data_IF_528582407155
#
_entry.id   IF_528582407155
#
_cell.length_a   1.000
_cell.length_b   1.000
_cell.length_c   1.000
_cell.angle_alpha   90.00
_cell.angle_beta   90.00
_cell.angle_gamma   90.00
#
_symmetry.space_group_name_H-M   'P 1'
#
loop_
_entity.id
_entity.type
_entity.pdbx_description
1 polymer ?
#
# COMPACT_ATOMS: atom_id res chain seq x y z
N UNK A 1 -58.85 30.51 -9.61
CA UNK A 1 -60.08 29.73 -9.55
C UNK A 1 -59.41 27.92 -10.54
N UNK A 2 -60.27 26.93 -9.73
CA UNK A 2 -59.55 25.49 -10.18
C UNK A 2 -58.15 24.84 -10.75
N UNK A 3 -57.83 24.05 -9.96
CA UNK A 3 -57.77 22.83 -9.33
C UNK A 3 -57.29 22.08 -10.36
N UNK A 4 -56.77 20.66 -10.03
CA UNK A 4 -56.18 19.73 -10.39
C UNK A 4 -55.25 18.66 -9.72
N UNK A 5 -55.95 17.59 -9.27
CA UNK A 5 -54.91 16.74 -8.80
C UNK A 5 -53.63 16.05 -9.37
N UNK A 6 -52.60 15.72 -9.39
CA UNK A 6 -51.50 15.01 -9.32
C UNK A 6 -50.96 14.31 -8.40
N UNK A 7 -51.53 12.91 -8.47
CA UNK A 7 -50.45 12.21 -7.46
C UNK A 7 -49.29 12.13 -7.22
N UNK A 8 -48.94 12.39 -5.75
CA UNK A 8 -48.11 12.06 -5.23
C UNK A 8 -47.31 11.18 -5.60
N UNK A 9 -46.55 10.70 -6.19
CA UNK A 9 -45.65 9.52 -6.11
C UNK A 9 -44.16 9.80 -5.60
N UNK A 10 -44.11 9.70 -4.46
CA UNK A 10 -43.07 9.83 -3.86
C UNK A 10 -42.14 8.91 -4.48
N UNK A 11 -40.80 9.24 -5.38
CA UNK A 11 -39.55 8.54 -5.48
C UNK A 11 -38.93 8.20 -4.67
N UNK A 12 -39.16 7.11 -3.98
CA UNK A 12 -38.05 6.29 -2.98
C UNK A 12 -36.60 6.27 -3.73
N UNK A 13 -36.06 6.36 -4.03
CA UNK A 13 -34.41 6.40 -4.02
C UNK A 13 -33.85 5.44 -3.66
N UNK A 14 -34.41 4.50 -4.21
CA UNK A 14 -33.51 2.95 -3.98
C UNK A 14 -31.99 3.06 -4.21
N UNK A 15 -31.47 4.63 -3.70
CA UNK A 15 -29.57 4.58 -3.64
C UNK A 15 -29.85 3.33 -2.52
N UNK A 16 -29.32 1.71 -3.19
CA UNK A 16 -28.75 0.87 -2.23
C UNK A 16 -27.87 1.07 -2.14
N UNK A 17 -28.05 0.66 -0.44
CA UNK A 17 -26.80 0.56 0.32
C UNK A 17 -25.28 0.30 -0.77
N UNK A 18 -24.84 1.11 -1.05
CA UNK A 18 -23.29 0.94 -1.78
C UNK A 18 -22.16 0.75 -0.29
N UNK A 19 -22.19 -0.06 -0.65
CA UNK A 19 -21.39 -0.95 0.67
C UNK A 19 -19.86 0.49 0.50
N UNK A 20 -19.88 1.39 1.54
CA UNK A 20 -18.15 2.08 1.49
C UNK A 20 -17.47 1.24 1.44
N UNK A 21 -16.74 0.96 0.21
CA UNK A 21 -15.84 0.78 -0.23
C UNK A 21 -14.82 1.23 0.45
N UNK A 22 -14.14 0.42 1.32
CA UNK A 22 -12.99 1.05 2.00
C UNK A 22 -11.67 1.22 1.01
N UNK A 23 -10.63 2.05 1.72
CA UNK A 23 -10.04 2.75 0.57
C UNK A 23 -8.70 1.66 0.68
N UNK A 24 -8.36 1.06 -0.34
CA UNK A 24 -7.51 -0.10 -0.58
C UNK A 24 -6.25 0.55 -1.05
N UNK A 25 -5.29 0.08 -1.02
CA UNK A 25 -3.77 0.49 -1.48
C UNK A 25 -3.84 0.60 -3.14
N UNK A 26 -3.54 1.10 -3.75
CA UNK A 26 -2.88 1.81 -5.14
C UNK A 26 -2.22 0.39 -5.32
N UNK A 27 -2.72 -0.11 -6.56
CA UNK A 27 -1.64 -1.04 -7.48
C UNK A 27 -0.77 -0.80 -8.28
N UNK A 28 0.38 -1.24 -7.41
CA UNK A 28 1.83 -0.81 -8.36
C UNK A 28 2.29 -1.98 -9.55
N UNK A 29 2.41 -1.56 -10.60
CA UNK A 29 2.60 -2.39 -11.96
C UNK A 29 4.17 -2.64 -11.69
N UNK A 30 4.83 -4.20 -12.16
CA UNK A 30 6.06 -3.89 -12.17
C UNK A 30 6.61 -2.83 -13.42
N UNK A 31 7.81 -3.16 -13.79
CA UNK A 31 8.83 -2.59 -14.96
C UNK A 31 8.09 -2.94 -16.37
N UNK A 32 8.37 -4.15 -16.11
CA UNK A 32 8.09 -5.04 -17.32
C UNK A 32 6.70 -5.33 -17.90
N UNK A 33 5.63 -4.87 -16.96
CA UNK A 33 4.24 -4.86 -17.24
C UNK A 33 4.01 -3.25 -17.36
N UNK A 34 4.76 -2.41 -17.34
CA UNK A 34 4.50 -0.75 -17.39
C UNK A 34 4.41 -0.78 -18.29
N UNK A 35 5.85 -1.09 -19.59
CA UNK A 35 6.28 -1.38 -20.43
C UNK A 35 5.52 -1.89 -21.79
N UNK A 36 5.25 -2.80 -21.16
CA UNK A 36 4.47 -3.39 -22.18
C UNK A 36 2.89 -2.30 -22.72
N UNK A 37 2.57 -1.97 -21.51
CA UNK A 37 1.88 -0.75 -21.40
C UNK A 37 1.85 -0.06 -22.31
N UNK A 38 2.81 0.77 -22.38
CA UNK A 38 3.44 1.87 -22.93
C UNK A 38 3.68 1.43 -24.28
N UNK A 39 3.65 -0.09 -24.50
CA UNK A 39 4.06 -0.29 -25.88
C UNK A 39 2.60 -0.37 -26.57
N UNK A 40 2.08 -0.82 -25.87
CA UNK A 40 0.61 -1.53 -26.39
C UNK A 40 -0.31 0.06 -27.10
N UNK A 41 0.38 1.09 -26.35
CA UNK A 41 -0.24 2.46 -26.74
C UNK A 41 0.73 2.93 -27.39
N UNK A 42 1.72 2.11 -28.18
CA UNK A 42 2.58 3.09 -29.55
C UNK A 42 3.67 3.57 -28.71
N UNK A 43 4.12 4.16 -27.12
CA UNK A 43 5.05 4.52 -26.95
C UNK A 43 6.61 3.48 -27.31
N UNK A 44 7.89 4.40 -27.24
CA UNK A 44 8.89 3.66 -27.83
C UNK A 44 9.35 3.40 -26.49
N UNK A 45 9.44 2.27 -26.33
CA UNK A 45 10.50 1.59 -25.10
C UNK A 45 11.52 0.25 -25.64
N UNK A 46 12.51 0.21 -24.85
CA UNK A 46 13.83 -0.43 -25.20
C UNK A 46 13.44 -2.06 -25.40
N UNK A 47 13.42 -2.91 -26.56
CA UNK A 47 13.26 -4.31 -26.30
C UNK A 47 13.34 -4.76 -25.26
N UNK A 48 12.37 -5.68 -24.25
CA UNK A 48 13.14 -6.77 -23.34
C UNK A 48 11.83 -8.00 -23.12
N UNK A 49 12.25 -8.69 -22.63
CA UNK A 49 12.11 -9.56 -22.11
C UNK A 49 12.17 -10.57 -20.75
N UNK A 50 11.29 -10.77 -19.84
CA UNK A 50 10.85 -11.30 -18.25
C UNK A 50 11.31 -12.80 -18.71
N UNK A 51 12.48 -13.01 -17.42
CA UNK A 51 13.04 -14.21 -16.87
C UNK A 51 12.81 -14.74 -15.64
N UNK A 52 12.79 -15.68 -15.75
CA UNK A 52 11.90 -16.30 -13.71
C UNK A 52 12.62 -17.11 -13.95
N UNK A 53 14.20 -17.82 -14.46
CA UNK A 53 15.14 -19.05 -14.14
C UNK A 53 16.10 -18.32 -14.70
N UNK A 54 17.55 -18.23 -14.29
CA UNK A 54 18.58 -18.36 -15.23
C UNK A 54 18.88 -18.85 -16.22
N UNK A 55 18.40 -19.71 -16.62
CA UNK A 55 18.30 -20.39 -18.15
C UNK A 55 17.28 -19.88 -19.09
N UNK A 56 16.28 -19.28 -18.77
CA UNK A 56 15.34 -18.79 -19.79
C UNK A 56 15.98 -17.43 -19.55
N UNK A 57 16.64 -16.71 -18.44
CA UNK A 57 17.48 -15.19 -19.11
C UNK A 57 18.05 -15.15 -19.98
N UNK A 58 19.52 -16.88 -19.69
CA UNK A 58 20.57 -17.12 -21.17
C UNK A 58 19.35 -17.02 -22.30
N UNK A 59 18.49 -17.95 -22.48
CA UNK A 59 17.71 -18.39 -23.64
C UNK A 59 17.24 -17.08 -24.19
N UNK A 60 16.37 -15.64 -23.02
CA UNK A 60 16.18 -14.29 -23.70
C UNK A 60 17.11 -13.39 -24.36
N UNK A 61 18.40 -13.29 -23.21
CA UNK A 61 19.74 -12.64 -24.16
C UNK A 61 20.07 -13.14 -25.52
N UNK A 62 20.03 -14.20 -25.74
CA UNK A 62 20.08 -15.28 -27.14
C UNK A 62 19.25 -14.66 -28.17
N UNK A 63 18.04 -14.46 -27.53
CA UNK A 63 16.65 -14.02 -28.25
C UNK A 63 17.18 -12.23 -28.97
N UNK A 64 17.54 -11.25 -28.04
CA UNK A 64 17.59 -10.08 -27.55
C UNK A 64 18.72 -9.58 -29.07
N UNK A 65 19.84 -10.57 -29.39
CA UNK A 65 20.77 -10.53 -30.74
C UNK A 65 21.15 -9.09 -30.34
N UNK A 66 21.31 -8.62 -29.27
CA UNK A 66 22.01 -7.24 -29.10
C UNK A 66 23.57 -7.86 -28.41
N UNK A 67 24.61 -6.93 -28.48
CA UNK A 67 25.80 -7.28 -27.90
C UNK A 67 25.45 -6.77 -26.87
N UNK A 68 25.04 -5.95 -26.06
CA UNK A 68 24.79 -5.68 -24.73
C UNK A 68 23.25 -5.73 -24.09
N UNK A 69 23.46 -6.72 -23.59
CA UNK A 69 22.01 -7.02 -22.43
C UNK A 69 22.25 -5.80 -21.52
N UNK A 70 20.89 -5.57 -20.68
CA UNK A 70 20.60 -4.81 -19.27
C UNK A 70 20.34 -5.73 -18.62
N UNK A 71 20.13 -6.15 -17.31
CA UNK A 71 19.58 -7.00 -16.89
C UNK A 71 18.83 -6.36 -15.48
N UNK A 72 17.36 -6.05 -14.93
CA UNK A 72 16.79 -5.48 -14.48
C UNK A 72 16.01 -6.34 -13.45
N UNK A 73 16.30 -6.46 -11.68
CA UNK A 73 15.69 -6.83 -11.18
C UNK A 73 13.64 -6.47 -10.76
N UNK A 74 12.75 -7.41 -11.08
CA UNK A 74 11.82 -6.88 -10.86
C UNK A 74 11.13 -6.98 -9.34
N UNK A 75 11.27 -5.80 -9.00
CA UNK A 75 10.85 -6.00 -7.59
C UNK A 75 10.09 -4.51 -7.48
N UNK A 76 8.88 -4.54 -6.63
CA UNK A 76 7.84 -2.95 -6.60
C UNK A 76 8.54 -2.04 -5.75
N UNK A 77 10.06 -1.31 -6.04
CA UNK A 77 10.31 -0.57 -5.35
C UNK A 77 10.99 0.58 -6.14
N UNK A 78 10.65 1.51 -5.76
CA UNK A 78 12.13 2.85 -6.18
C UNK A 78 13.78 2.09 -6.02
N UNK A 79 14.77 2.81 -6.16
CA UNK A 79 16.01 3.10 -5.78
C UNK A 79 16.82 1.54 -6.25
N UNK A 80 16.61 1.13 -7.44
CA UNK A 80 16.59 0.04 -7.53
C UNK A 80 18.02 0.21 -8.39
N UNK A 81 19.06 0.91 -8.66
CA UNK A 81 20.04 1.37 -9.44
C UNK A 81 20.99 0.77 -8.78
N UNK A 82 20.63 -0.14 -7.48
CA UNK A 82 22.10 -1.45 -7.37
C UNK A 82 21.74 -2.68 -8.10
N UNK A 83 20.20 -2.68 -8.60
CA UNK A 83 19.83 -3.81 -9.15
C UNK A 83 19.72 -3.93 -10.72
N UNK A 84 20.34 -2.80 -11.23
CA UNK A 84 20.67 -2.92 -12.96
C UNK A 84 21.92 -3.35 -13.12
N UNK A 85 22.11 -4.40 -13.65
CA UNK A 85 23.79 -4.99 -14.33
C UNK A 85 23.55 -5.06 -15.93
N UNK A 86 25.73 -4.40 -15.81
CA UNK A 86 25.76 -4.96 -17.15
C UNK A 86 26.58 -5.94 -17.73
N UNK A 87 26.44 -7.13 -17.95
CA UNK A 87 26.69 -7.75 -18.42
C UNK A 87 27.04 -8.76 -19.81
N UNK A 88 28.15 -9.37 -19.92
CA UNK A 88 28.23 -10.80 -21.05
C UNK A 88 28.06 -12.25 -20.06
N UNK A 89 27.49 -12.22 -18.86
CA UNK A 89 27.58 -13.49 -18.11
C UNK A 89 26.32 -13.36 -17.65
N UNK A 90 24.88 -13.22 -18.36
CA UNK A 90 23.31 -13.08 -18.12
C UNK A 90 23.07 -14.07 -17.44
N UNK A 91 23.79 -15.37 -17.11
CA UNK A 91 23.35 -16.73 -16.67
C UNK A 91 24.11 -16.39 -14.91
N UNK A 92 24.93 -16.39 -14.64
CA UNK A 92 25.53 -16.01 -13.26
C UNK A 92 24.65 -15.16 -12.57
N UNK A 93 24.16 -13.43 -13.14
CA UNK A 93 23.90 -12.57 -13.07
C UNK A 93 22.22 -12.94 -12.17
N UNK A 94 22.11 -13.68 -13.11
CA UNK A 94 20.29 -14.06 -13.28
C UNK A 94 20.07 -14.83 -11.90
N UNK A 95 21.29 -15.83 -11.64
CA UNK A 95 21.46 -16.80 -10.46
C UNK A 95 21.51 -16.14 -9.07
N UNK A 96 22.53 -15.24 -8.95
CA UNK A 96 22.55 -14.06 -7.66
C UNK A 96 21.17 -13.39 -7.55
N UNK A 97 20.52 -12.97 -8.80
CA UNK A 97 19.37 -12.09 -8.43
C UNK A 97 18.12 -12.67 -8.39
N UNK A 98 17.53 -13.57 -9.10
CA UNK A 98 16.33 -14.30 -8.60
C UNK A 98 16.26 -15.40 -8.05
N UNK A 99 15.32 -15.35 -6.73
CA UNK A 99 15.48 -15.96 -5.72
C UNK A 99 15.95 -15.23 -4.41
N UNK A 100 16.17 -14.27 -4.38
CA UNK A 100 17.20 -13.63 -3.48
C UNK A 100 16.13 -12.48 -2.75
N UNK A 101 16.56 -11.88 -1.77
CA UNK A 101 15.78 -10.98 -0.83
C UNK A 101 16.31 -9.20 -1.00
N UNK A 102 15.81 -8.38 -1.88
CA UNK A 102 15.96 -7.36 -2.13
C UNK A 102 15.73 -6.19 -0.73
N UNK A 103 16.93 -5.74 -0.53
CA UNK A 103 16.83 -3.94 0.10
C UNK A 103 16.97 -2.83 -0.69
N UNK A 104 15.62 -1.87 0.27
CA UNK A 104 16.36 -0.73 -0.70
C UNK A 104 15.59 0.44 0.64
N UNK A 105 16.40 1.42 0.40
CA UNK A 105 15.83 2.30 1.24
C UNK A 105 14.17 2.51 1.56
N UNK A 106 13.55 2.38 0.60
CA UNK A 106 11.86 2.21 1.02
C UNK A 106 11.27 0.60 1.25
N UNK A 107 11.68 -0.07 1.57
CA UNK A 107 11.35 -1.74 1.55
C UNK A 107 11.48 -2.00 3.19
N UNK A 108 12.15 -0.72 4.28
CA UNK A 108 12.53 -1.48 5.53
C UNK A 108 13.07 -2.51 5.49
N UNK A 109 12.94 -2.88 7.26
CA UNK A 109 14.38 -4.29 7.25
C UNK A 109 13.52 -5.95 6.66
N UNK A 110 12.39 -5.77 6.11
CA UNK A 110 11.91 -6.97 5.54
C UNK A 110 12.41 -7.56 4.39
N UNK A 111 13.07 -5.78 3.51
CA UNK A 111 12.89 -6.54 1.59
C UNK A 111 11.89 -6.64 1.10
N UNK A 112 12.16 -7.12 -0.37
CA UNK A 112 11.28 -7.55 -1.04
C UNK A 112 11.69 -8.88 -2.15
N UNK A 113 11.02 -10.00 -2.33
CA UNK A 113 12.19 -10.70 -3.25
C UNK A 113 11.43 -10.76 -4.80
N UNK A 114 13.00 -11.41 -5.19
CA UNK A 114 12.98 -10.74 -6.83
C UNK A 114 12.98 -12.38 -7.41
N UNK A 115 11.45 -12.64 -8.00
CA UNK A 115 11.13 -13.65 -8.17
C UNK A 115 11.63 -13.70 -9.65
N UNK A 116 11.49 -12.55 -10.53
CA UNK A 116 12.01 -12.30 -12.21
C UNK A 116 13.05 -11.57 -12.37
N UNK A 117 13.37 -11.50 -13.23
CA UNK A 117 14.42 -10.23 -14.02
C UNK A 117 13.93 -9.98 -15.38
N UNK A 118 14.08 -8.83 -15.69
CA UNK A 118 13.70 -8.06 -17.53
C UNK A 118 14.77 -8.02 -17.66
N UNK A 119 15.39 -8.61 -19.42
CA UNK A 119 16.53 -8.52 -20.04
C UNK A 119 16.04 -7.41 -21.00
N UNK A 120 16.69 -6.49 -21.03
CA UNK A 120 16.67 -5.54 -22.20
C UNK A 120 17.54 -5.18 -23.21
N UNK A 121 17.71 -5.05 -24.26
CA UNK A 121 18.33 -4.35 -25.23
C UNK A 121 19.07 -3.17 -24.13
N UNK A 122 20.89 -2.98 -23.95
CA UNK A 122 21.23 -1.68 -23.67
C UNK A 122 21.24 -0.76 -24.94
N UNK A 123 20.60 0.26 -24.65
CA UNK A 123 20.48 1.80 -24.96
C UNK A 123 21.57 2.76 -24.83
N UNK A 124 22.11 3.61 -25.59
CA UNK A 124 22.93 4.62 -25.57
C UNK A 124 22.57 5.86 -25.24
N UNK A 125 22.18 6.49 -24.24
CA UNK A 125 21.60 7.46 -24.36
C UNK A 125 22.55 8.50 -24.31
N UNK A 126 21.56 9.95 -24.76
CA UNK A 126 22.76 11.20 -25.03
C UNK A 126 22.59 12.11 -24.01
N UNK A 127 21.03 12.14 -23.95
CA UNK A 127 20.50 12.89 -22.95
C UNK A 127 19.48 12.05 -21.89
N UNK A 128 19.16 12.32 -20.49
CA UNK A 128 18.05 11.66 -19.57
C UNK A 128 17.54 12.93 -18.67
N UNK A 129 15.96 12.81 -19.67
CA UNK A 129 15.11 13.24 -19.16
C UNK A 129 14.29 13.17 -18.00
N UNK A 130 13.21 13.49 -16.79
CA UNK A 130 12.73 13.15 -15.96
C UNK A 130 10.93 13.18 -16.58
N UNK A 131 10.60 12.57 -16.62
CA UNK A 131 8.97 13.07 -17.33
C UNK A 131 7.80 12.32 -16.41
N UNK A 132 6.72 12.59 -15.71
CA UNK A 132 5.90 12.05 -14.74
C UNK A 132 4.14 12.54 -15.21
N UNK A 133 3.45 11.87 -15.27
CA UNK A 133 2.13 12.44 -14.97
C UNK A 133 1.07 11.96 -14.00
N UNK A 134 0.60 13.12 -12.75
CA UNK A 134 0.21 12.74 -11.59
C UNK A 134 -1.07 12.86 -11.58
N UNK A 135 -1.95 12.38 -10.87
CA UNK A 135 -3.16 13.45 -10.05
C UNK A 135 -2.55 14.38 -9.04
N UNK A 136 -2.88 16.04 -9.27
CA UNK A 136 -2.41 16.54 -8.43
C UNK A 136 -3.25 17.39 -7.49
N UNK A 137 -3.20 16.96 -6.09
CA UNK A 137 -4.83 17.85 -5.61
C UNK A 137 -4.52 19.30 -5.71
N UNK A 138 -2.97 19.79 -5.56
CA UNK A 138 -3.07 21.87 -5.75
C UNK A 138 -3.83 21.98 -6.88
N UNK A 139 -3.79 21.60 -7.87
CA UNK A 139 -3.88 21.75 -9.51
C UNK A 139 -5.58 20.88 -9.50
N UNK A 140 -6.38 20.24 -8.93
CA UNK A 140 -7.29 19.29 -8.60
C UNK A 140 -7.59 18.51 -10.28
N UNK A 141 -6.47 17.96 -10.70
CA UNK A 141 -6.29 17.22 -11.97
C UNK A 141 -4.92 16.68 -12.47
N UNK A 142 -4.64 15.80 -13.55
CA UNK A 142 -3.68 15.64 -14.06
C UNK A 142 -2.19 16.87 -14.33
N UNK A 143 -1.44 16.55 -13.78
CA UNK A 143 -0.48 17.68 -14.03
C UNK A 143 0.91 16.87 -14.53
N UNK A 144 1.62 16.87 -15.87
CA UNK A 144 2.62 17.01 -16.18
C UNK A 144 3.58 17.52 -15.58
N UNK A 145 4.60 16.87 -15.19
CA UNK A 145 6.23 17.26 -14.12
C UNK A 145 7.24 17.26 -15.82
N UNK A 146 8.01 17.39 -15.47
CA UNK A 146 9.44 17.07 -16.37
C UNK A 146 10.41 17.97 -16.01
N UNK A 147 11.57 17.61 -15.99
CA UNK A 147 12.81 18.04 -15.43
C UNK A 147 13.86 17.56 -16.73
N UNK A 148 14.95 18.26 -16.95
CA UNK A 148 16.02 18.10 -17.13
C UNK A 148 17.42 16.97 -16.44
N UNK A 149 16.98 16.81 -15.66
CA UNK A 149 17.72 15.80 -14.53
C UNK A 149 16.90 15.14 -14.45
N UNK A 150 16.94 13.77 -15.13
CA UNK A 150 16.99 12.74 -15.70
C UNK A 150 17.82 11.53 -15.14
N UNK A 151 17.17 9.89 -14.88
CA UNK A 151 18.01 9.02 -14.11
C UNK A 151 18.27 9.31 -12.94
N UNK A 152 18.18 10.35 -12.30
CA UNK A 152 17.98 10.52 -10.24
C UNK A 152 16.79 10.39 -10.19
N UNK A 153 16.75 10.52 -8.12
CA UNK A 153 15.61 10.59 -7.57
C UNK A 153 15.40 12.26 -8.02
N UNK A 154 13.93 12.03 -8.08
CA UNK A 154 13.39 13.32 -8.47
C UNK A 154 12.86 13.99 -6.82
N UNK A 155 13.11 13.96 -6.01
CA UNK A 155 12.54 14.39 -4.89
C UNK A 155 13.84 14.92 -4.03
N UNK A 156 15.37 14.49 -4.76
CA UNK A 156 16.24 15.09 -4.13
C UNK A 156 16.77 16.26 -5.26
N UNK A 157 16.68 16.30 -6.79
CA UNK A 157 16.03 17.02 -7.98
C UNK A 157 15.08 18.38 -6.92
N UNK A 158 13.66 18.07 -6.31
CA UNK A 158 13.09 18.63 -5.60
C UNK A 158 13.29 20.28 -4.92
N UNK A 159 14.23 19.13 -3.83
CA UNK A 159 15.45 19.69 -2.68
C UNK A 159 16.16 21.26 -3.01
N UNK A 160 17.15 20.23 -4.41
CA UNK A 160 18.18 21.03 -4.41
C UNK A 160 18.25 21.97 -5.34
N UNK A 161 17.17 21.49 -6.46
CA UNK A 161 17.47 22.95 -7.08
C UNK A 161 15.94 22.47 -8.24
N UNK A 162 14.98 23.04 -7.77
CA UNK A 162 13.79 23.06 -8.08
C UNK A 162 12.48 23.79 -9.13
N UNK A 163 13.73 25.02 -9.72
CA UNK A 163 13.65 25.12 -10.52
C UNK A 163 13.99 24.00 -11.78
N UNK A 164 14.44 22.97 -11.55
CA UNK A 164 15.03 22.40 -12.67
C UNK A 164 13.26 21.33 -13.04
N UNK A 165 11.98 22.02 -11.92
CA UNK A 165 11.13 20.97 -12.43
C UNK A 165 9.76 22.01 -12.88
N UNK A 166 9.23 21.39 -13.98
CA UNK A 166 8.63 22.05 -14.96
C UNK A 166 7.47 21.18 -14.52
N UNK A 167 6.37 21.69 -14.19
CA UNK A 167 5.12 21.58 -13.79
C UNK A 167 4.00 22.29 -14.74
N UNK A 168 3.32 21.30 -15.92
CA UNK A 168 2.04 21.96 -16.58
C UNK A 168 0.50 21.05 -16.06
N UNK A 169 -0.67 21.81 -16.17
CA UNK A 169 -1.38 21.61 -16.22
C UNK A 169 -2.40 20.75 -17.52
N UNK A 170 -2.84 19.45 -17.48
CA UNK A 170 -3.10 18.72 -18.50
C UNK A 170 -4.31 18.83 -18.62
N UNK A 171 -4.79 19.62 -19.71
CA UNK A 171 -6.12 20.24 -19.86
C UNK A 171 -6.62 18.87 -21.02
N UNK A 172 -7.13 18.25 -20.40
CA UNK A 172 -7.58 16.67 -21.29
C UNK A 172 -8.64 17.52 -22.20
N UNK A 173 -8.49 17.45 -23.36
CA UNK A 173 -9.65 17.82 -24.19
C UNK A 173 -10.46 16.11 -24.38
N UNK A 174 -11.88 16.34 -24.48
CA UNK A 174 -12.71 15.34 -24.64
C UNK A 174 -12.36 14.18 -25.37
N UNK A 175 -11.21 14.36 -26.73
CA UNK A 175 -10.93 13.52 -27.51
C UNK A 175 -9.65 12.79 -27.22
N UNK A 176 -8.68 13.40 -26.14
CA UNK A 176 -7.66 13.34 -25.87
C UNK A 176 -7.56 12.31 -24.63
N UNK A 177 -8.15 10.96 -24.85
CA UNK A 177 -8.02 9.49 -24.60
C UNK A 177 -6.94 9.27 -24.54
N UNK A 178 -5.50 9.78 -23.51
CA UNK A 178 -4.83 8.48 -23.17
C UNK A 178 -5.56 6.99 -22.85
N UNK A 179 -5.39 6.17 -23.54
CA UNK A 179 -6.44 4.95 -23.17
C UNK A 179 -4.91 4.64 -22.48
N UNK A 180 -3.89 5.23 -21.99
CA UNK A 180 -2.31 4.99 -21.09
C UNK A 180 -3.29 5.33 -19.67
N UNK A 181 -3.78 6.78 -19.64
CA UNK A 181 -4.28 7.31 -18.59
C UNK A 181 -5.36 6.89 -17.59
N UNK A 182 -6.43 5.62 -18.31
CA UNK A 182 -7.26 4.72 -17.67
C UNK A 182 -7.16 4.60 -16.35
N UNK A 183 -8.03 5.34 -15.51
CA UNK A 183 -7.72 5.32 -13.73
C UNK A 183 -6.35 5.02 -13.40
N UNK A 184 -5.23 5.25 -13.98
CA UNK A 184 -4.03 5.39 -13.24
C UNK A 184 -3.92 6.96 -12.97
N UNK A 185 -3.33 6.91 -11.10
CA UNK A 185 -2.81 8.25 -10.66
C UNK A 185 -1.70 8.83 -10.74
N UNK A 186 -0.44 7.58 -11.27
CA UNK A 186 0.71 8.60 -11.34
C UNK A 186 1.32 7.61 -12.65
N UNK A 187 1.75 7.89 -13.86
CA UNK A 187 2.88 7.22 -14.63
C UNK A 187 4.23 7.74 -14.40
N UNK A 188 5.29 7.70 -14.11
CA UNK A 188 6.44 8.09 -13.87
C UNK A 188 7.42 7.71 -14.68
N UNK A 189 8.29 7.79 -15.86
CA UNK A 189 9.06 7.38 -16.51
C UNK A 189 10.68 7.94 -15.75
N UNK A 190 11.25 7.56 -15.65
CA UNK A 190 12.73 7.89 -15.49
C UNK A 190 13.73 7.03 -15.65
N UNK A 191 14.97 7.38 -16.68
CA UNK A 191 14.88 8.29 -17.59
C UNK A 191 13.35 8.16 -18.96
N UNK A 192 13.36 9.08 -19.32
CA UNK A 192 13.34 9.30 -20.54
C UNK A 192 14.20 10.04 -21.31
N UNK A 193 14.74 8.92 -22.63
CA UNK A 193 16.26 9.30 -23.35
C UNK A 193 15.77 9.72 -24.62
N UNK A 194 16.68 10.79 -25.03
CA UNK A 194 17.43 10.90 -26.29
C UNK A 194 17.85 9.75 -26.88
N UNK A 195 18.27 9.29 -28.03
CA UNK A 195 19.54 7.74 -28.03
C UNK A 195 19.88 8.81 -29.41
N UNK A 196 21.08 8.05 -29.53
CA UNK A 196 21.89 8.19 -30.63
C UNK A 196 21.30 8.76 -31.98
N UNK A 197 20.80 8.17 -31.99
CA UNK A 197 19.25 8.33 -33.48
C UNK A 197 18.76 9.60 -33.33
N UNK A 198 18.43 10.23 -32.04
CA UNK A 198 17.45 11.36 -31.96
C UNK A 198 16.24 10.21 -31.87
N UNK A 199 15.89 9.46 -31.23
CA UNK A 199 14.63 8.71 -31.21
C UNK A 199 14.56 8.98 -29.63
N UNK A 200 13.09 9.20 -29.10
CA UNK A 200 12.74 9.18 -27.45
C UNK A 200 12.36 8.07 -27.48
N UNK A 201 12.65 7.88 -26.04
CA UNK A 201 12.48 6.24 -25.62
C UNK A 201 11.78 6.56 -24.19
N UNK A 202 11.01 5.98 -23.57
CA UNK A 202 11.03 5.93 -22.23
C UNK A 202 11.78 4.48 -21.91
N UNK A 203 12.94 5.07 -20.82
CA UNK A 203 13.68 3.77 -20.53
C UNK A 203 13.56 2.88 -19.49
N UNK A 204 12.56 3.36 -18.37
CA UNK A 204 12.05 2.87 -16.76
C UNK A 204 10.67 3.38 -16.97
N UNK A 205 9.85 2.74 -16.54
CA UNK A 205 8.19 2.90 -15.84
C UNK A 205 7.39 2.38 -14.96
N UNK A 206 6.61 3.02 -14.10
CA UNK A 206 6.57 2.75 -12.76
C UNK A 206 5.17 3.31 -12.68
N UNK A 207 3.91 2.89 -12.89
CA UNK A 207 2.86 2.72 -13.01
C UNK A 207 1.87 2.56 -11.94
N UNK A 208 0.95 3.34 -11.09
CA UNK A 208 0.24 3.57 -10.34
C UNK A 208 -1.51 3.83 -10.59
N UNK A 209 -2.14 2.33 -10.08
CA UNK A 209 -3.64 2.90 -10.79
C UNK A 209 -4.43 3.22 -8.89
N UNK A 210 -5.24 3.64 -9.20
CA UNK A 210 -6.51 3.81 -8.76
C UNK A 210 -7.07 2.31 -7.96
N UNK A 211 -6.78 2.02 -7.04
CA UNK A 211 -7.41 0.68 -6.29
C UNK A 211 -9.48 0.99 -6.90
N UNK A 212 -9.55 2.20 -6.44
CA UNK A 212 -11.24 2.51 -6.56
C UNK A 212 -11.92 1.94 -8.11
N UNK A 213 -10.90 2.22 -8.87
CA UNK A 213 -11.17 2.01 -10.63
C UNK A 213 -11.48 0.17 -10.58
N UNK A 214 -10.61 -0.47 -9.46
CA UNK A 214 -10.74 -1.96 -9.62
C UNK A 214 -11.93 -2.77 -10.70
N UNK A 215 -13.12 -2.55 -9.97
CA UNK A 215 -14.35 -2.82 -10.42
C UNK A 215 -14.54 -3.32 -11.69
N UNK A 216 -13.75 -2.05 -12.76
CA UNK A 216 -13.86 -1.83 -14.20
C UNK A 216 -12.52 -2.02 -14.48
N UNK A 217 -11.13 -2.40 -14.00
CA UNK A 217 -10.24 -2.85 -14.67
C UNK A 217 -9.47 -3.92 -14.13
N UNK A 218 -10.71 -4.87 -14.23
CA UNK A 218 -10.71 -6.18 -13.82
C UNK A 218 -9.02 -6.84 -14.46
N UNK A 219 -8.87 -6.33 -15.93
CA UNK A 219 -7.25 -6.90 -16.93
C UNK A 219 -6.15 -6.82 -15.88
N UNK A 220 -6.21 -5.43 -15.65
CA UNK A 220 -5.04 -4.73 -15.06
C UNK A 220 -5.42 -5.31 -13.57
N UNK A 221 -5.71 -5.62 -12.37
CA UNK A 221 -5.84 -6.22 -11.67
C UNK A 221 -6.03 -7.66 -11.00
N UNK A 222 -6.00 -8.08 -12.53
CA UNK A 222 -5.80 -9.63 -12.57
C UNK A 222 -4.45 -10.08 -12.32
N UNK A 223 -3.36 -8.42 -12.71
CA UNK A 223 -1.50 -8.97 -13.25
C UNK A 223 -1.09 -8.28 -11.57
N UNK A 224 -1.82 -8.05 -10.43
CA UNK A 224 -1.39 -8.12 -9.37
C UNK A 224 -0.61 -8.86 -8.71
N UNK A 225 0.79 -8.74 -8.33
CA UNK A 225 1.89 -9.73 -7.84
C UNK A 225 1.86 -9.51 -6.41
N UNK A 226 1.07 -10.32 -5.40
CA UNK A 226 0.65 -10.35 -4.37
C UNK A 226 2.20 -10.68 -3.49
N UNK A 227 3.32 -11.54 -4.09
CA UNK A 227 4.78 -12.00 -3.69
C UNK A 227 5.71 -10.46 -3.23
N UNK A 228 5.15 -9.35 -4.04
CA UNK A 228 5.94 -7.95 -3.66
C UNK A 228 5.32 -7.65 -2.22
N UNK A 229 3.72 -7.87 -1.89
CA UNK A 229 3.17 -7.07 -0.83
C UNK A 229 3.59 -7.71 0.50
N UNK A 230 3.44 -7.06 1.33
CA UNK A 230 3.87 -7.82 2.89
C UNK A 230 2.54 -9.00 3.07
N UNK A 231 2.60 -10.31 3.86
CA UNK A 231 1.42 -10.98 3.94
C UNK A 231 0.33 -10.61 4.41
N UNK A 232 0.72 -9.51 5.57
CA UNK A 232 -0.23 -9.17 6.30
C UNK A 232 -1.28 -8.24 5.86
N UNK A 233 -0.49 -7.42 4.52
CA UNK A 233 -1.56 -6.58 3.71
C UNK A 233 -2.09 -7.51 3.18
N UNK A 234 -1.57 -8.64 2.32
CA UNK A 234 -2.34 -9.55 1.47
C UNK A 234 -3.54 -10.21 2.29
N UNK A 235 -3.87 -11.26 3.57
CA UNK A 235 -4.46 -10.95 4.37
C UNK A 235 -5.62 -10.31 4.82
N UNK A 236 -5.19 -9.19 4.97
CA UNK A 236 -5.93 -7.83 5.56
C UNK A 236 -6.98 -8.03 4.02
N UNK A 237 -6.63 -7.65 3.08
CA UNK A 237 -7.22 -7.52 1.87
C UNK A 237 -8.25 -8.52 1.63
N UNK A 238 -8.03 -9.68 1.71
CA UNK A 238 -8.93 -10.92 1.96
C UNK A 238 -10.04 -10.26 2.38
N UNK A 239 -9.88 -10.55 3.72
CA UNK A 239 -10.76 -9.21 4.87
C UNK A 239 -11.52 -8.76 4.91
N UNK A 240 -11.13 -7.72 3.76
CA UNK A 240 -11.60 -6.06 3.24
C UNK A 240 -11.08 -5.39 4.30
N UNK A 241 -10.04 -5.76 4.92
CA UNK A 241 -9.03 -4.65 5.95
C UNK A 241 -8.44 -3.71 5.52
N UNK A 242 -7.89 -2.58 6.18
CA UNK A 242 -7.26 -1.77 5.59
C UNK A 242 -6.19 -1.79 6.34
N UNK A 243 -5.52 -2.53 6.66
CA UNK A 243 -4.22 -2.94 7.18
C UNK A 243 -2.76 -2.25 6.88
N UNK A 244 -2.11 -1.87 7.67
CA UNK A 244 -0.17 -1.91 7.39
C UNK A 244 0.74 -2.28 8.22
N UNK A 245 1.39 -3.10 8.07
CA UNK A 245 2.57 -3.41 9.28
C UNK A 245 3.55 -2.24 9.28
N UNK A 246 3.75 -2.01 10.76
CA UNK A 246 4.52 -1.17 11.42
C UNK A 246 5.69 -2.10 11.99
N UNK A 247 6.75 -1.04 12.86
CA UNK A 247 7.82 -1.96 13.44
C UNK A 247 7.43 -1.75 15.06
N UNK A 248 6.26 -1.24 15.56
CA UNK A 248 6.35 -1.41 17.29
C UNK A 248 5.58 -2.20 17.56
N UNK A 249 5.36 -2.58 18.55
CA UNK A 249 4.65 -3.61 19.75
C UNK A 249 3.87 -3.09 20.14
N UNK A 250 2.68 -2.10 19.82
CA UNK A 250 1.16 -1.65 20.17
C UNK A 250 0.57 -1.88 19.42
N UNK A 251 -0.22 -3.05 19.38
CA UNK A 251 -1.63 -3.34 18.18
C UNK A 251 -2.35 -2.35 17.97
N UNK A 252 -2.70 -1.82 16.88
CA UNK A 252 -3.73 -1.28 17.02
C UNK A 252 -4.95 -1.50 16.07
N UNK A 253 -6.51 -1.30 16.85
CA UNK A 253 -7.68 -1.91 16.33
C UNK A 253 -8.81 -0.52 16.09
N UNK A 254 -8.80 0.02 14.79
CA UNK A 254 -9.29 1.38 15.45
C UNK A 254 -10.73 1.06 13.62
N UNK A 255 -11.73 2.00 13.63
CA UNK A 255 -12.65 2.26 13.13
C UNK A 255 -12.33 3.85 12.51
N UNK A 256 -12.30 4.56 11.39
CA UNK A 256 -12.19 5.54 10.78
C UNK A 256 -10.68 5.55 10.71
N UNK A 257 -9.63 5.93 9.15
CA UNK A 257 -8.19 6.14 8.97
C UNK A 257 -7.74 7.03 9.78
N UNK A 258 -8.70 8.46 9.82
CA UNK A 258 -8.16 9.44 10.42
C UNK A 258 -7.58 9.44 11.54
N UNK A 259 -9.04 8.08 12.34
CA UNK A 259 -9.01 8.05 14.34
C UNK A 259 -7.56 7.15 14.62
N UNK A 260 -7.85 5.84 13.26
CA UNK A 260 -6.52 5.26 13.48
C UNK A 260 -5.53 5.89 13.40
N UNK A 261 -4.96 7.12 12.40
CA UNK A 261 -3.40 7.98 12.39
C UNK A 261 -3.81 8.70 14.29
N UNK A 262 -4.68 9.37 14.64
CA UNK A 262 -4.80 9.61 15.75
C UNK A 262 -4.40 8.58 16.78
N UNK A 263 -4.48 7.64 16.43
CA UNK A 263 -4.31 6.47 18.12
C UNK A 263 -2.58 6.26 17.90
N UNK A 264 -2.39 6.04 16.45
CA UNK A 264 -0.78 6.02 16.51
C UNK A 264 -0.08 7.19 16.90
N UNK A 265 -0.03 8.28 16.77
CA UNK A 265 0.46 9.56 17.53
C UNK A 265 0.26 9.37 18.76
N UNK A 266 -1.01 8.93 19.42
CA UNK A 266 -1.42 8.81 20.39
C UNK A 266 -0.48 8.16 21.49
N UNK A 267 0.03 6.75 20.58
CA UNK A 267 0.81 6.24 21.69
C UNK A 267 2.13 6.48 21.25
N UNK A 268 2.51 7.12 20.14
CA UNK A 268 3.85 7.51 19.99
C UNK A 268 4.27 8.81 21.38
N UNK A 269 2.77 9.47 21.53
CA UNK A 269 3.06 10.53 22.18
C UNK A 269 3.10 10.04 23.87
N UNK A 270 2.79 8.47 24.27
CA UNK A 270 3.15 8.20 25.63
C UNK A 270 3.84 7.27 25.37
N UNK A 271 5.15 6.99 25.04
CA UNK A 271 6.79 6.65 24.59
C UNK A 271 6.70 5.03 24.19
N UNK A 272 5.72 4.27 23.17
CA UNK A 272 5.85 3.44 23.01
C UNK A 272 5.51 3.78 21.33
N UNK A 273 5.37 2.48 20.49
CA UNK A 273 5.12 2.51 19.02
C UNK A 273 4.34 1.63 18.48
N UNK A 274 3.29 2.34 17.59
CA UNK A 274 2.13 1.45 17.55
C UNK A 274 2.47 0.66 16.12
N UNK A 275 2.27 -1.03 16.45
CA UNK A 275 2.92 -1.79 15.70
C UNK A 275 2.23 -2.55 14.11
N UNK A 276 1.14 -1.62 14.07
CA UNK A 276 0.30 -1.34 12.53
C UNK A 276 -0.38 -0.39 12.47
N UNK A 277 -0.59 0.15 11.29
CA UNK A 277 -1.98 0.95 11.39
C UNK A 277 -3.29 0.06 10.83
N UNK A 278 -4.20 -0.32 11.63
CA UNK A 278 -5.67 -1.37 11.00
C UNK A 278 -7.17 -0.08 11.10
N UNK A 279 -7.75 0.08 10.13
CA UNK A 279 -9.13 0.63 10.05
C UNK A 279 -9.76 -0.91 9.20
N UNK A 280 -11.07 -0.96 10.69
CA UNK A 280 -12.18 -1.68 10.24
C UNK A 280 -12.82 -1.22 9.64
N UNK A 281 -13.16 -0.26 9.49
CA UNK A 281 -14.20 0.50 8.42
C UNK A 281 -15.94 1.33 9.78
N UNK A 282 -16.42 1.30 9.18
CA UNK A 282 -17.88 2.22 9.58
C UNK A 282 -18.69 0.94 9.97
N UNK A 283 -18.96 -0.16 8.87
CA UNK A 283 -19.55 -1.72 9.13
C UNK A 283 -18.85 -3.12 9.78
N UNK A 284 -18.03 -2.96 10.83
CA UNK A 284 -17.20 -3.50 11.59
C UNK A 284 -18.31 -4.85 12.25
N UNK A 285 -17.97 -5.74 10.97
CA UNK A 285 -18.87 -6.63 11.37
C UNK A 285 -18.13 -7.64 12.51
N UNK A 286 -18.49 -8.92 13.15
CA UNK A 286 -17.90 -9.40 14.47
C UNK A 286 -16.58 -10.48 13.52
N UNK A 287 -16.62 -10.92 12.58
CA UNK A 287 -15.88 -11.96 11.74
C UNK A 287 -14.95 -10.61 11.00
N UNK A 288 -14.93 -9.52 10.77
CA UNK A 288 -13.97 -8.57 10.52
C UNK A 288 -13.39 -8.41 11.79
N UNK A 289 -13.69 -8.15 13.04
CA UNK A 289 -13.36 -7.75 14.34
C UNK A 289 -11.86 -8.85 14.83
N UNK A 290 -12.70 -10.56 14.28
CA UNK A 290 -11.60 -11.31 14.17
C UNK A 290 -10.47 -11.77 13.71
N UNK A 291 -10.42 -11.40 12.33
CA UNK A 291 -9.66 -10.79 11.37
C UNK A 291 -8.74 -10.52 11.44
N UNK A 292 -8.84 -8.76 12.27
CA UNK A 292 -8.44 -7.84 12.48
C UNK A 292 -7.51 -8.69 13.99
N UNK A 293 -7.91 -9.09 14.44
CA UNK A 293 -7.42 -9.53 15.31
C UNK A 293 -6.52 -10.93 15.59
N UNK A 294 -6.40 -11.86 14.70
CA UNK A 294 -5.33 -12.31 13.78
C UNK A 294 -4.34 -12.24 13.50
N UNK A 295 -4.53 -10.92 12.69
CA UNK A 295 -3.33 -10.34 11.77
C UNK A 295 -2.86 -9.44 12.90
N UNK A 296 -3.16 -8.63 14.29
CA UNK A 296 -2.13 -8.42 14.91
C UNK A 296 -1.53 -9.44 15.68
N UNK A 297 -2.47 -10.39 16.08
CA UNK A 297 -1.61 -11.57 16.73
C UNK A 297 -1.04 -11.82 16.31
N UNK A 298 -0.69 -12.11 14.81
CA UNK A 298 0.41 -12.67 14.54
C UNK A 298 2.01 -12.14 14.05
N UNK A 299 2.09 -11.19 15.01
CA UNK A 299 3.12 -10.56 14.72
C UNK A 299 3.45 -10.71 16.51
N UNK A 300 5.21 -11.22 16.68
CA UNK A 300 5.08 -11.78 17.89
C UNK A 300 5.78 -10.48 18.47
N UNK A 301 5.92 -9.17 17.81
CA UNK A 301 6.27 -8.24 18.45
C UNK A 301 5.23 -7.39 19.02
N UNK A 302 3.97 -7.76 19.05
CA UNK A 302 2.82 -7.19 19.58
C UNK A 302 3.15 -7.70 21.25
N UNK A 303 2.50 -6.91 22.08
CA UNK A 303 3.00 -6.77 23.45
C UNK A 303 1.29 -6.51 24.35
N UNK A 304 1.23 -5.12 23.48
CA UNK A 304 -0.48 -4.92 23.94
C UNK A 304 -1.15 -4.53 22.78
N UNK A 305 -2.79 -4.37 22.91
CA UNK A 305 -3.37 -4.32 21.89
C UNK A 305 -4.42 -3.62 22.67
N UNK A 306 -4.48 -1.97 21.48
CA UNK A 306 -5.53 -0.91 21.78
C UNK A 306 -6.12 -1.03 20.89
N UNK A 307 -7.77 -1.46 21.04
CA UNK A 307 -9.00 -0.78 20.57
C UNK A 307 -9.50 0.33 21.01
N UNK A 308 -9.91 0.85 19.62
CA UNK A 308 -10.38 2.14 20.04
C UNK A 308 -11.35 2.47 18.55
N UNK A 309 -13.26 2.43 19.13
CA UNK A 309 -14.21 2.22 18.49
C UNK A 309 -14.75 3.36 18.77
N UNK A 310 -15.41 3.96 17.77
CA UNK A 310 -16.75 5.29 18.08
C UNK A 310 -17.75 4.41 17.40
N UNK A 311 -18.46 3.83 17.93
CA UNK A 311 -19.65 2.80 17.28
C UNK A 311 -20.96 3.72 16.12
N UNK A 312 -20.79 5.21 16.23
CA UNK A 312 -21.01 5.92 14.82
C UNK A 312 -22.85 5.03 14.56
N UNK A 313 -22.96 4.16 13.89
CA UNK A 313 -23.69 3.17 12.91
C UNK A 313 -24.45 2.14 13.62
N UNK A 314 -23.30 1.39 14.44
CA UNK A 314 -22.84 0.11 15.13
C UNK A 314 -23.03 0.10 16.65
N UNK A 315 -24.04 -0.82 17.19
CA UNK A 315 -23.68 -1.17 18.52
C UNK A 315 -22.40 -0.83 19.44
N UNK A 316 -22.20 -0.32 20.94
CA UNK A 316 -21.09 -0.87 21.07
C UNK A 316 -21.04 -2.26 21.97
N UNK A 317 -22.30 -2.65 22.43
CA UNK A 317 -22.41 -4.37 22.61
C UNK A 317 -21.74 -5.28 21.85
N UNK A 318 -22.15 -5.25 20.06
CA UNK A 318 -21.95 -5.89 19.69
C UNK A 318 -20.84 -5.86 19.36
N UNK A 319 -19.78 -4.60 19.14
CA UNK A 319 -18.22 -4.84 19.05
C UNK A 319 -17.59 -5.28 20.95
N UNK A 320 -18.16 -4.92 21.75
CA UNK A 320 -17.82 -5.64 22.93
C UNK A 320 -17.85 -7.43 22.55
N UNK A 321 -19.00 -7.97 21.95
CA UNK A 321 -19.37 -9.45 22.29
C UNK A 321 -18.03 -9.68 21.04
N UNK A 322 -17.59 -9.17 19.79
CA UNK A 322 -16.56 -9.64 18.99
C UNK A 322 -15.69 -9.64 19.28
N UNK A 323 -14.99 -8.66 20.26
CA UNK A 323 -13.63 -8.32 21.17
C UNK A 323 -13.72 -9.37 21.85
N UNK A 324 -14.66 -9.92 22.70
CA UNK A 324 -14.69 -11.14 23.74
C UNK A 324 -14.50 -12.16 23.27
N UNK A 325 -15.47 -12.30 21.96
CA UNK A 325 -14.94 -13.85 21.53
C UNK A 325 -13.78 -14.13 20.81
N UNK A 326 -12.98 -12.95 19.98
CA UNK A 326 -12.20 -13.02 19.26
C UNK A 326 -10.28 -13.29 20.44
N UNK A 327 -10.90 -12.92 21.83
CA UNK A 327 -9.95 -13.18 22.48
C UNK A 327 -10.19 -14.87 23.12
N UNK A 328 -11.17 -15.00 23.09
CA UNK A 328 -11.28 -16.39 23.56
C UNK A 328 -10.73 -17.24 22.47
N UNK A 329 -11.16 -17.18 21.34
CA UNK A 329 -11.06 -18.12 20.13
C UNK A 329 -9.47 -18.37 19.55
N UNK A 330 -8.80 -17.39 19.60
CA UNK A 330 -7.80 -17.11 19.60
C UNK A 330 -6.89 -16.96 20.32
N UNK A 331 -7.58 -17.35 21.86
CA UNK A 331 -6.14 -17.56 22.97
C UNK A 331 -5.24 -16.24 23.39
N UNK A 332 -6.23 -15.08 23.13
CA UNK A 332 -5.00 -14.38 23.29
C UNK A 332 -4.54 -13.85 24.78
N UNK A 333 -2.86 -13.94 24.97
CA UNK A 333 -2.63 -13.65 26.29
C UNK A 333 -1.77 -12.05 26.34
N UNK A 334 -1.93 -11.37 25.41
CA UNK A 334 -1.60 -9.94 25.79
C UNK A 334 -2.79 -9.19 25.86
N UNK A 335 -2.29 -7.99 27.30
CA UNK A 335 -2.95 -6.93 27.41
C UNK A 335 -3.60 -6.86 26.31
N UNK A 336 -5.52 -6.40 26.71
CA UNK A 336 -6.20 -5.70 25.50
C UNK A 336 -6.84 -4.28 25.71
N UNK A 337 -6.60 -3.48 25.84
CA UNK A 337 -6.75 -2.28 26.41
C UNK A 337 -8.11 -1.67 25.26
N UNK A 338 -9.59 -1.41 25.53
CA UNK A 338 -10.91 -1.27 25.08
C UNK A 338 -11.20 0.01 25.33
N UNK A 339 -11.31 1.17 24.03
CA UNK A 339 -12.15 1.96 24.20
C UNK A 339 -13.24 2.02 22.95
N UNK A 340 -14.43 1.98 24.00
CA UNK A 340 -16.45 2.33 22.76
C UNK A 340 -16.68 3.62 23.40
N UNK A 341 -17.14 3.88 22.15
CA UNK A 341 -17.72 5.31 21.96
C UNK A 341 -18.93 5.39 21.50
N UNK A 342 -20.06 5.75 21.98
CA UNK A 342 -21.67 5.00 20.93
C UNK A 342 -22.91 4.98 21.41
N UNK A 343 -23.53 4.16 21.26
CA UNK A 343 -24.70 3.43 21.00
C UNK A 343 -24.77 2.63 22.25
N UNK A 344 -25.46 2.44 23.35
CA UNK A 344 -25.45 1.16 24.13
C UNK A 344 -24.03 1.08 24.99
N UNK A 345 -23.07 1.90 24.80
CA UNK A 345 -21.45 1.81 25.43
C UNK A 345 -22.25 1.35 27.21
N UNK A 346 -22.69 1.47 28.16
CA UNK A 346 -22.78 1.36 29.28
C UNK A 346 -23.00 -0.52 29.01
N UNK A 347 -23.95 -0.99 28.59
CA UNK A 347 -23.92 -2.70 28.11
C UNK A 347 -22.79 -3.10 27.82
N UNK A 348 -21.85 -2.30 26.63
CA UNK A 348 -20.64 -2.56 26.58
C UNK A 348 -19.77 -2.61 27.78
N UNK A 349 -19.78 -1.42 28.71
CA UNK A 349 -18.73 -1.25 30.01
C UNK A 349 -18.94 -2.30 30.75
N UNK A 350 -20.36 -2.83 31.07
CA UNK A 350 -20.81 -4.30 31.67
C UNK A 350 -19.90 -5.46 31.47
N UNK A 351 -19.90 -5.42 29.99
CA UNK A 351 -18.44 -6.22 29.16
C UNK A 351 -17.13 -6.22 29.31
N UNK A 352 -16.47 -5.20 29.11
CA UNK A 352 -15.55 -4.65 29.09
C UNK A 352 -15.56 -3.37 29.87
N UNK A 353 -14.49 -3.35 30.63
CA UNK A 353 -14.39 -1.96 31.23
C UNK A 353 -13.46 -0.43 30.31
N UNK A 354 -14.32 0.80 30.29
CA UNK A 354 -13.65 1.30 29.39
C UNK A 354 -13.58 3.28 29.83
N UNK A 355 -12.66 3.75 29.81
CA UNK A 355 -11.76 4.24 30.58
C UNK A 355 -11.58 5.67 29.17
N UNK A 356 -11.28 6.80 29.73
CA UNK A 356 -10.85 7.89 28.79
C UNK A 356 -10.15 7.69 27.50
N UNK A 357 -9.40 8.41 26.45
CA UNK A 357 -8.55 8.40 25.57
C UNK A 357 -7.08 8.34 26.18
N UNK A 358 -6.84 9.43 26.84
CA UNK A 358 -5.45 9.39 27.30
C UNK A 358 -5.37 8.74 28.25
N UNK A 359 -6.21 7.67 29.07
CA UNK A 359 -5.77 6.92 30.22
C UNK A 359 -5.86 5.79 29.40
N UNK A 360 -6.22 5.40 28.05
CA UNK A 360 -6.19 4.04 27.81
C UNK A 360 -5.09 3.83 27.07
N UNK A 361 -4.51 4.87 26.46
CA UNK A 361 -3.29 5.02 25.77
C UNK A 361 -2.19 4.65 26.84
N UNK A 362 -1.79 5.29 27.81
CA UNK A 362 -1.08 5.51 28.85
C UNK A 362 -1.52 3.98 29.62
N UNK A 363 -2.54 3.26 29.38
CA UNK A 363 -2.46 1.83 30.23
C UNK A 363 -2.04 1.18 29.17
N UNK A 364 -2.36 1.32 28.00
CA UNK A 364 -1.84 0.16 26.52
C UNK A 364 0.06 0.28 26.56
N UNK A 365 0.28 1.13 27.01
CA UNK A 365 1.91 1.62 27.04
C UNK A 365 2.60 0.89 28.22
N UNK A 366 2.05 1.24 29.51
CA UNK A 366 2.22 0.64 30.75
C UNK A 366 2.29 -0.91 30.28
N UNK A 367 1.16 -1.52 29.81
CA UNK A 367 0.99 -2.68 30.10
C UNK A 367 2.32 -3.27 29.11
N UNK A 368 2.28 -2.96 28.12
CA UNK A 368 3.43 -2.97 27.07
C UNK A 368 4.83 -3.54 27.78
N UNK A 369 4.93 -2.15 28.10
CA UNK A 369 6.00 -2.12 29.34
C UNK A 369 6.39 -3.33 30.26
N UNK A 370 5.85 -3.64 31.08
CA UNK A 370 5.13 -4.52 31.95
C UNK A 370 5.39 -5.98 31.14
N UNK A 371 5.12 -6.21 29.91
CA UNK A 371 5.27 -7.76 29.70
C UNK A 371 6.61 -7.79 29.36
N UNK A 372 7.20 -6.48 28.47
CA UNK A 372 8.23 -6.43 27.86
C UNK A 372 9.48 -6.47 29.00
N UNK A 373 9.36 -6.09 30.42
CA UNK A 373 9.77 -6.26 31.33
C UNK A 373 10.27 -7.69 32.00
N UNK A 374 8.77 -8.32 31.76
CA UNK A 374 8.42 -9.95 32.22
C UNK A 374 8.79 -10.75 31.69
N UNK A 375 9.12 -10.63 29.80
CA UNK A 375 10.12 -10.90 28.74
C UNK A 375 11.27 -11.47 29.48
N UNK A 376 12.18 -10.51 29.95
CA UNK A 376 13.29 -10.71 30.38
C UNK A 376 13.94 -11.35 31.02
N UNK A 377 13.00 -11.29 32.63
CA UNK A 377 13.68 -12.52 33.29
C UNK A 377 12.62 -14.09 32.98
N UNK A 378 12.09 -14.31 32.12
CA UNK A 378 11.16 -15.78 31.81
C UNK A 378 10.13 -16.06 32.96
N UNK A 379 9.58 -14.79 33.15
CA UNK A 379 8.60 -14.78 33.96
C UNK A 379 7.28 -14.39 33.56
N UNK A 380 5.91 -15.34 34.00
CA UNK A 380 4.97 -15.15 33.01
C UNK A 380 3.94 -14.08 34.13
N UNK A 381 3.40 -12.97 33.22
CA UNK A 381 2.44 -12.14 33.81
C UNK A 381 1.43 -12.26 33.98
N UNK A 382 0.60 -12.25 34.77
CA UNK A 382 -1.34 -12.03 34.67
C UNK A 382 -1.77 -11.13 36.01
N UNK A 383 -2.26 -10.41 34.64
CA UNK A 383 -3.10 -8.99 35.10
C UNK A 383 -4.43 -9.19 35.48
N UNK A 384 -5.06 -8.27 36.74
CA UNK A 384 -6.14 -8.65 37.46
C UNK A 384 -6.13 -6.83 37.61
N UNK A 385 -7.38 -6.82 36.27
CA UNK A 385 -7.64 -5.84 36.39
C UNK A 385 -9.24 -5.40 37.38
N UNK A 386 -8.66 -3.75 37.85
CA UNK A 386 -9.97 -3.50 38.36
C UNK A 386 -11.16 -3.54 37.86
N UNK A 387 -12.76 -3.66 38.75
CA UNK A 387 -13.95 -3.44 38.42
C UNK A 387 -13.91 -2.62 38.04
#
# INVERSE_FOLDING_TARGET
>A
PFLGEGSGKFWINNHGLQAQQQQQKNLSLHEYMSMELLQEDGVSVPKGYVAQSPDEAYAVAKKLSSKDVVIKAQVLSGGRGKGTFECEEEKAISSQVIGEKWFTKQMGEKGRICNQVLLCERKYPRRDYYFAITMERSFQGPVLTGSSHGGVNIEDVAAETPEAIIKELLILKKDFHLKLWNHSIKHEINPVVEDSDRVVLCMDAKINFDSNSAYHQKKIFDIQDWTQEDERDQDAAKANLNCIGLDGNIGCLVNGAGLAVAIMDIIKLHGETPANFLDVGGDATVYRVTEAFKLITSDKKVLAILVNNFGGIMHCDVIAQGIVMAVKDLEIKIPVVVRLQGTQVDDAKALIADNDLDEVARMAVKLSEMVTLAKQPHVDVKFLLPI
#
